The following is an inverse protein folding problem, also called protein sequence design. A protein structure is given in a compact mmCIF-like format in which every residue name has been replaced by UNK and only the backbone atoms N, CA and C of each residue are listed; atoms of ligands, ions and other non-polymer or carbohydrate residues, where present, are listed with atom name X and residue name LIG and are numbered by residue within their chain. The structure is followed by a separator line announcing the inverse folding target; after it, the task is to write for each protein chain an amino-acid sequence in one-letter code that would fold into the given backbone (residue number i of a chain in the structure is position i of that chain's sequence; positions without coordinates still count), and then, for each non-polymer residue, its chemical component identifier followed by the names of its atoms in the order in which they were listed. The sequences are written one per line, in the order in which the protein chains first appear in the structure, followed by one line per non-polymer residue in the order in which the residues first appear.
data_IF_220026897111
#
_entry.id   IF_220026897111
#
_cell.length_a   1.000
_cell.length_b   1.000
_cell.length_c   1.000
_cell.angle_alpha   90.00
_cell.angle_beta   90.00
_cell.angle_gamma   90.00
#
_symmetry.space_group_name_H-M   'P 1'
#
loop_
_entity.id
_entity.type
_entity.pdbx_description
1 polymer ?
#
# COMPACT_ATOMS: atom_id res chain seq x y z
N UNK A 1 33.87 -8.83 -30.88
CA UNK A 1 32.66 -8.12 -31.81
C UNK A 1 33.13 -6.70 -31.67
N UNK A 2 33.54 -5.90 -32.75
CA UNK A 2 33.71 -4.42 -33.06
C UNK A 2 32.60 -4.04 -33.74
N UNK A 3 32.17 -2.89 -33.22
CA UNK A 3 30.74 -2.26 -34.12
C UNK A 3 31.25 -1.63 -34.88
N UNK A 4 30.93 -1.20 -36.13
CA UNK A 4 31.71 -0.55 -37.28
C UNK A 4 31.43 0.86 -36.57
N UNK A 5 32.75 1.90 -36.87
CA UNK A 5 33.10 3.41 -36.88
C UNK A 5 31.81 4.02 -37.20
N UNK A 6 30.75 4.73 -36.42
CA UNK A 6 30.19 5.28 -36.76
C UNK A 6 28.18 4.69 -36.17
N UNK A 7 28.40 3.60 -35.62
CA UNK A 7 27.29 2.77 -35.11
C UNK A 7 26.78 3.48 -33.59
N UNK A 8 27.85 3.59 -33.16
CA UNK A 8 27.99 3.87 -31.72
C UNK A 8 26.98 5.59 -31.44
N UNK A 9 26.72 6.11 -32.36
CA UNK A 9 26.07 7.34 -31.65
C UNK A 9 24.55 6.69 -32.38
N UNK A 10 23.89 5.74 -33.58
CA UNK A 10 23.35 5.67 -33.52
C UNK A 10 22.58 4.56 -32.21
N UNK A 11 23.01 3.67 -31.70
CA UNK A 11 22.63 2.63 -30.64
C UNK A 11 22.61 3.11 -29.46
N UNK A 12 23.16 4.79 -29.13
CA UNK A 12 22.96 5.37 -28.04
C UNK A 12 21.70 6.53 -28.27
N UNK A 13 21.30 6.84 -29.58
CA UNK A 13 20.19 7.50 -29.83
C UNK A 13 19.00 6.64 -29.48
N UNK A 14 18.92 4.97 -29.87
CA UNK A 14 18.57 3.76 -29.70
C UNK A 14 17.52 3.68 -28.25
N UNK A 15 18.91 3.74 -27.36
CA UNK A 15 18.74 3.55 -26.14
C UNK A 15 18.14 4.51 -25.51
N UNK A 16 18.78 5.62 -25.88
CA UNK A 16 18.11 7.19 -25.25
C UNK A 16 16.11 6.80 -25.84
N UNK A 17 15.55 6.63 -26.68
CA UNK A 17 14.35 6.30 -27.16
C UNK A 17 13.78 5.08 -26.81
N UNK A 18 14.61 3.93 -26.47
CA UNK A 18 13.70 2.91 -25.34
C UNK A 18 13.68 3.41 -23.90
N UNK A 19 14.56 4.31 -23.34
CA UNK A 19 14.29 4.55 -22.06
C UNK A 19 12.91 5.28 -21.86
N UNK A 20 13.06 6.18 -23.02
CA UNK A 20 11.77 7.20 -22.89
C UNK A 20 10.62 6.53 -23.43
N UNK A 21 10.35 5.23 -24.01
CA UNK A 21 9.80 4.42 -24.10
C UNK A 21 8.99 4.16 -22.29
N UNK A 22 10.05 3.38 -22.14
CA UNK A 22 10.04 2.49 -20.70
C UNK A 22 9.46 3.69 -19.54
N UNK A 23 9.82 4.93 -19.63
CA UNK A 23 9.68 5.46 -18.91
C UNK A 23 7.82 5.78 -18.66
N UNK A 24 7.43 5.79 -20.32
CA UNK A 24 5.78 6.39 -20.51
C UNK A 24 5.12 4.69 -20.19
N UNK A 25 5.99 3.27 -20.65
CA UNK A 25 4.93 1.81 -20.74
C UNK A 25 4.87 1.83 -19.27
N UNK A 26 6.09 1.69 -18.10
CA UNK A 26 5.88 1.59 -16.96
C UNK A 26 4.56 2.09 -16.14
N UNK A 27 5.09 3.51 -16.07
CA UNK A 27 3.42 3.60 -15.25
C UNK A 27 2.23 3.50 -15.74
N UNK A 28 1.88 3.60 -16.78
CA UNK A 28 1.15 3.26 -17.70
C UNK A 28 0.29 1.87 -17.24
N UNK A 29 1.09 0.92 -17.34
CA UNK A 29 0.47 -0.75 -16.64
C UNK A 29 0.46 -0.87 -15.51
N UNK A 30 0.92 0.34 -14.62
CA UNK A 30 0.82 0.71 -12.81
C UNK A 30 -0.54 1.24 -12.82
N UNK A 31 -1.25 2.23 -13.68
CA UNK A 31 -2.49 3.16 -14.08
C UNK A 31 -3.22 2.26 -14.74
N UNK A 32 -3.54 0.96 -14.76
CA UNK A 32 -4.51 0.08 -15.37
C UNK A 32 -5.08 0.03 -14.48
N UNK A 33 -6.45 -0.28 -14.90
CA UNK A 33 -7.49 -0.15 -14.10
C UNK A 33 -7.37 -1.80 -13.45
N UNK A 34 -7.12 -2.97 -14.05
CA UNK A 34 -6.72 -4.44 -13.59
C UNK A 34 -5.84 -4.04 -12.48
N UNK A 35 -4.09 -3.42 -12.47
CA UNK A 35 -3.51 -3.32 -11.54
C UNK A 35 -4.26 -2.73 -10.22
N UNK A 36 -4.73 -1.55 -10.45
CA UNK A 36 -5.54 -0.39 -9.51
C UNK A 36 -6.37 -1.67 -8.72
N UNK A 37 -7.40 -2.51 -9.46
CA UNK A 37 -8.30 -3.47 -8.46
C UNK A 37 -7.80 -3.95 -8.06
N UNK A 38 -6.32 -4.94 -8.58
CA UNK A 38 -6.27 -6.16 -7.66
C UNK A 38 -5.31 -5.49 -6.35
N UNK A 39 -4.64 -3.94 -6.66
CA UNK A 39 -4.05 -3.67 -5.45
C UNK A 39 -5.28 -2.83 -4.30
N UNK A 40 -6.74 -2.53 -4.74
CA UNK A 40 -7.24 -2.06 -3.84
C UNK A 40 -8.13 -3.47 -3.00
N UNK A 41 -8.08 -4.51 -3.95
CA UNK A 41 -8.59 -5.75 -3.09
C UNK A 41 -7.57 -6.21 -1.72
N UNK A 42 -6.30 -5.92 -2.36
CA UNK A 42 -5.16 -6.42 -1.49
C UNK A 42 -5.44 -5.69 -0.20
N UNK A 43 -5.73 -4.02 -0.71
CA UNK A 43 -5.48 -3.67 0.77
C UNK A 43 -6.81 -3.51 1.48
N UNK A 44 -8.19 -4.02 0.87
CA UNK A 44 -9.72 -4.44 1.40
C UNK A 44 -9.12 -5.44 2.48
N UNK A 45 -8.40 -6.48 1.70
CA UNK A 45 -8.52 -7.62 2.61
C UNK A 45 -7.63 -7.59 3.72
N UNK A 46 -6.43 -6.66 3.14
CA UNK A 46 -5.77 -6.41 4.66
C UNK A 46 -6.39 -5.43 5.65
N UNK A 47 -7.07 -4.86 5.28
CA UNK A 47 -7.90 -3.57 5.89
C UNK A 47 -9.35 -4.36 6.96
N UNK A 48 -9.91 -5.31 6.32
CA UNK A 48 -10.37 -6.80 6.98
C UNK A 48 -10.12 -7.41 8.17
N UNK A 49 -8.88 -7.87 7.57
CA UNK A 49 -8.24 -8.54 8.78
C UNK A 49 -7.78 -7.95 9.62
N UNK A 50 -7.11 -6.74 9.43
CA UNK A 50 -7.17 -5.61 10.76
C UNK A 50 -7.98 -5.36 11.51
N UNK A 51 -8.72 -5.16 10.94
CA UNK A 51 -10.92 -4.62 11.96
C UNK A 51 -10.63 -5.79 12.46
N UNK A 52 -11.17 -7.05 11.81
CA UNK A 52 -11.38 -8.39 12.98
C UNK A 52 -10.37 -8.46 14.21
N UNK A 53 -9.08 -8.31 13.95
CA UNK A 53 -7.95 -8.13 14.88
C UNK A 53 -8.42 -7.37 16.05
N UNK A 54 -8.32 -6.07 15.64
CA UNK A 54 -8.88 -4.54 16.50
C UNK A 54 -10.25 -4.84 17.13
N UNK A 55 -11.36 -5.59 16.19
CA UNK A 55 -12.45 -6.19 17.24
C UNK A 55 -12.21 -7.12 18.44
N UNK A 56 -11.60 -7.83 17.76
CA UNK A 56 -11.62 -9.42 19.14
C UNK A 56 -10.99 -8.98 20.03
N UNK A 57 -9.37 -7.43 20.15
CA UNK A 57 -9.39 -7.29 20.86
C UNK A 57 -10.32 -5.91 21.85
N UNK A 58 -10.66 -5.25 21.42
CA UNK A 58 -11.87 -4.70 21.79
C UNK A 58 -13.18 -5.54 22.41
N UNK A 59 -13.44 -6.83 22.03
CA UNK A 59 -14.51 -7.64 22.13
C UNK A 59 -13.97 -8.25 23.66
N UNK A 60 -12.73 -8.39 23.83
CA UNK A 60 -12.34 -8.95 25.18
C UNK A 60 -11.58 -7.84 26.15
N UNK A 61 -11.39 -6.51 25.35
CA UNK A 61 -11.11 -5.43 26.80
C UNK A 61 -12.57 -5.19 27.27
N UNK A 62 -13.69 -5.26 26.73
CA UNK A 62 -14.74 -4.50 26.99
C UNK A 62 -15.48 -5.64 28.02
N UNK A 63 -14.93 -7.21 28.02
CA UNK A 63 -15.28 -7.92 29.43
C UNK A 63 -14.36 -7.64 30.54
N UNK A 64 -13.74 -6.81 30.17
CA UNK A 64 -12.28 -6.15 31.56
C UNK A 64 -12.75 -5.21 32.06
N UNK A 65 -14.19 -4.72 31.87
CA UNK A 65 -14.25 -3.51 31.85
C UNK A 65 -13.10 -1.97 30.95
N UNK A 66 -12.62 -2.24 29.98
CA UNK A 66 -11.61 -1.79 29.06
C UNK A 66 -11.73 -1.37 28.22
N UNK A 67 -12.13 -0.27 27.77
CA UNK A 67 -12.21 0.59 26.41
C UNK A 67 -10.79 0.64 25.53
N UNK A 68 -10.46 0.24 24.20
CA UNK A 68 -9.87 0.45 23.31
C UNK A 68 -9.88 1.30 22.35
N UNK A 69 -9.40 2.43 22.69
CA UNK A 69 -9.37 3.86 21.63
C UNK A 69 -8.16 3.58 20.82
N UNK A 70 -8.75 4.08 19.35
CA UNK A 70 -7.32 4.44 17.93
C UNK A 70 -7.15 5.54 18.46
N UNK A 71 -6.30 6.35 18.33
CA UNK A 71 -5.33 7.37 18.24
C UNK A 71 -4.47 7.29 17.03
N UNK A 72 -4.45 8.73 16.67
CA UNK A 72 -3.28 8.92 15.29
C UNK A 72 -1.67 8.04 15.71
N UNK A 73 -1.29 8.00 16.63
CA UNK A 73 -0.32 6.79 16.91
C UNK A 73 -0.36 5.61 17.02
N UNK A 74 -1.65 4.86 16.86
CA UNK A 74 -1.73 3.64 17.50
C UNK A 74 -3.28 3.22 18.42
N UNK A 75 -3.13 2.65 18.87
CA UNK A 75 -4.11 2.17 19.89
C UNK A 75 -3.40 2.61 22.01
N UNK A 76 -4.47 3.27 22.68
CA UNK A 76 -4.28 3.52 23.76
C UNK A 76 -5.76 2.91 24.36
N UNK A 77 -5.53 2.23 25.71
CA UNK A 77 -6.51 1.19 26.35
C UNK A 77 -7.04 2.53 27.81
N UNK A 78 -8.56 2.48 27.94
CA UNK A 78 -8.48 3.44 29.42
C UNK A 78 -9.62 2.53 30.41
N UNK A 79 -9.94 2.36 31.43
CA UNK A 79 -11.07 2.27 31.65
C UNK A 79 -12.09 2.46 31.42
N UNK A 80 -13.48 1.94 31.68
CA UNK A 80 -14.76 2.08 31.20
C UNK A 80 -14.81 3.55 32.33
N UNK A 81 -15.46 4.60 31.86
CA UNK A 81 -15.63 5.02 33.13
C UNK A 81 -17.07 4.73 33.46
N UNK A 82 -16.92 4.50 35.52
CA UNK A 82 -17.85 4.05 35.90
C UNK A 82 -19.34 5.56 35.63
N UNK A 83 -20.39 5.20 35.15
CA UNK A 83 -21.18 6.22 35.00
C UNK A 83 -21.89 6.14 36.70
N UNK A 84 -21.17 7.63 37.48
CA UNK A 84 -21.62 7.97 38.67
C UNK A 84 -21.66 9.49 38.46
N UNK A 85 -22.83 9.71 38.29
CA UNK A 85 -23.78 10.49 38.81
C UNK A 85 -23.93 12.00 39.71
#
# INVERSE_FOLDING_TARGET
MSLPTGTGRVLSADLDNLIDELRTAIPAVFESDEYQNRLHELKQAMGERQRDAIEAVRREARKHDILLFSTPNGFTFAPLPTTIG
#
